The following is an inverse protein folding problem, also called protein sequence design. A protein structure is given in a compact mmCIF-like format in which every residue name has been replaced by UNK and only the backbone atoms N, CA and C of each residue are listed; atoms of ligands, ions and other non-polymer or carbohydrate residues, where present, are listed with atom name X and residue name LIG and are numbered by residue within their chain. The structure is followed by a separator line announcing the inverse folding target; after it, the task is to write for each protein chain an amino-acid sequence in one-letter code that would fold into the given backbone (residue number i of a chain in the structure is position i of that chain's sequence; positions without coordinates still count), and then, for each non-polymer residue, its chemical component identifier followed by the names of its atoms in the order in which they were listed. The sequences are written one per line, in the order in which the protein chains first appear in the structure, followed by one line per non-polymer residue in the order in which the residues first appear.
data_IF_966499207690
#
_entry.id   IF_966499207690
#
_cell.length_a   1.000
_cell.length_b   1.000
_cell.length_c   1.000
_cell.angle_alpha   90.00
_cell.angle_beta   90.00
_cell.angle_gamma   90.00
#
_symmetry.space_group_name_H-M   'P 1'
#
loop_
_entity.id
_entity.type
_entity.pdbx_description
1 polymer ?
#
# COMPACT_ATOMS: atom_id res chain seq x y z
N UNK A 1 18.04 -27.68 -16.27
CA UNK A 1 17.41 -27.26 -15.28
C UNK A 1 17.94 -27.53 -13.83
N UNK A 2 17.65 -28.36 -13.34
CA UNK A 2 18.03 -29.31 -12.10
C UNK A 2 19.52 -28.65 -11.44
N UNK A 3 20.44 -28.50 -12.51
CA UNK A 3 21.60 -27.74 -11.81
C UNK A 3 21.77 -26.75 -11.69
N UNK A 4 21.03 -26.12 -12.50
CA UNK A 4 20.92 -24.37 -12.30
C UNK A 4 20.15 -24.32 -11.16
N UNK A 5 18.75 -25.41 -10.90
CA UNK A 5 18.14 -24.72 -9.44
C UNK A 5 18.73 -25.01 -8.12
N UNK A 6 19.48 -26.29 -8.45
CA UNK A 6 20.80 -26.89 -7.11
C UNK A 6 21.78 -25.46 -6.99
N UNK A 7 22.19 -25.33 -8.04
CA UNK A 7 23.55 -24.06 -7.62
C UNK A 7 22.94 -22.92 -7.53
N UNK A 8 22.18 -22.54 -7.88
CA UNK A 8 21.06 -21.33 -7.43
C UNK A 8 20.51 -21.24 -5.54
N UNK A 9 19.92 -22.66 -5.56
CA UNK A 9 20.07 -22.95 -4.14
C UNK A 9 21.33 -22.92 -3.21
N UNK A 10 22.21 -23.66 -4.18
CA UNK A 10 23.39 -23.63 -3.21
C UNK A 10 24.48 -22.42 -2.80
N UNK A 11 23.89 -21.42 -3.66
CA UNK A 11 24.21 -19.50 -3.36
C UNK A 11 23.57 -19.48 -1.82
N UNK A 12 22.20 -19.52 -1.99
CA UNK A 12 21.17 -19.11 -1.10
C UNK A 12 21.07 -19.54 0.71
N UNK A 13 21.99 -21.17 0.14
CA UNK A 13 22.40 -21.86 1.29
C UNK A 13 23.48 -21.10 2.40
N UNK A 14 24.07 -20.79 1.32
CA UNK A 14 25.78 -20.70 1.52
C UNK A 14 26.00 -18.96 1.86
N UNK A 15 25.16 -18.14 1.69
CA UNK A 15 25.27 -16.62 1.83
C UNK A 15 23.96 -16.11 2.61
N UNK A 16 22.76 -16.77 2.26
CA UNK A 16 21.88 -15.83 3.21
C UNK A 16 22.01 -16.88 4.80
N UNK A 17 21.25 -16.01 5.63
CA UNK A 17 21.32 -16.41 7.16
C UNK A 17 20.63 -17.70 7.44
N UNK A 18 21.53 -18.36 8.02
CA UNK A 18 20.73 -19.99 8.97
C UNK A 18 19.93 -19.93 9.02
N UNK A 19 19.88 -19.02 9.68
CA UNK A 19 18.49 -18.99 10.69
C UNK A 19 17.02 -19.08 9.86
N UNK A 20 17.17 -18.59 8.75
CA UNK A 20 15.74 -18.31 8.23
C UNK A 20 16.09 -19.47 6.80
N UNK A 21 16.70 -20.40 6.66
CA UNK A 21 16.87 -21.28 5.78
C UNK A 21 15.82 -22.24 5.69
N UNK A 22 15.30 -22.87 6.45
CA UNK A 22 14.11 -24.05 6.61
C UNK A 22 12.63 -23.04 6.71
N UNK A 23 12.82 -21.87 6.48
CA UNK A 23 11.44 -21.21 7.19
C UNK A 23 10.20 -21.44 5.19
N UNK A 24 9.11 -21.12 5.91
CA UNK A 24 8.05 -21.48 4.23
C UNK A 24 8.48 -20.42 3.66
N UNK A 25 8.86 -20.61 2.17
CA UNK A 25 9.26 -19.56 0.88
C UNK A 25 10.94 -19.09 0.82
N UNK A 26 11.20 -19.68 1.81
CA UNK A 26 12.66 -18.78 2.67
C UNK A 26 13.87 -20.02 1.69
N UNK A 27 13.71 -20.95 1.17
CA UNK A 27 15.04 -21.72 0.10
C UNK A 27 15.49 -20.92 -1.24
N UNK A 28 14.40 -20.76 -1.94
CA UNK A 28 14.78 -19.61 -3.20
C UNK A 28 13.97 -18.94 -3.49
N UNK A 29 14.40 -17.92 -4.22
CA UNK A 29 12.93 -16.54 -4.93
C UNK A 29 12.23 -17.16 -5.50
N UNK A 30 12.74 -18.48 -6.23
CA UNK A 30 11.23 -18.69 -7.43
C UNK A 30 9.57 -18.55 -6.41
N UNK A 31 9.66 -19.34 -5.78
CA UNK A 31 8.38 -19.70 -5.67
C UNK A 31 7.51 -18.12 -5.11
N UNK A 32 8.04 -16.73 -4.85
CA UNK A 32 8.15 -15.86 -4.25
C UNK A 32 7.69 -15.20 -6.04
N UNK A 33 8.70 -15.27 -6.55
CA UNK A 33 8.20 -14.52 -8.07
C UNK A 33 7.25 -15.09 -8.85
N UNK A 34 6.97 -16.27 -8.76
CA UNK A 34 5.88 -17.24 -9.21
C UNK A 34 4.41 -16.29 -8.44
N UNK A 35 4.40 -16.11 -7.61
CA UNK A 35 3.45 -15.76 -6.70
C UNK A 35 3.15 -14.36 -7.11
N UNK A 36 3.75 -14.03 -7.31
CA UNK A 36 3.70 -12.18 -7.52
C UNK A 36 3.66 -11.94 -9.15
N UNK A 37 4.41 -13.20 -9.79
CA UNK A 37 3.84 -12.73 -11.36
C UNK A 37 2.40 -13.60 -11.64
N UNK A 38 2.02 -14.47 -10.80
CA UNK A 38 0.79 -15.27 -10.95
C UNK A 38 -0.37 -13.91 -10.38
N UNK A 39 0.14 -13.11 -9.18
CA UNK A 39 -0.89 -12.06 -8.77
C UNK A 39 -1.00 -11.33 -9.78
N UNK A 40 -0.21 -10.32 -10.70
CA UNK A 40 -0.15 -9.56 -11.61
C UNK A 40 -1.36 -10.13 -12.87
N UNK A 41 -0.40 -11.34 -13.39
CA UNK A 41 -2.02 -11.89 -14.56
C UNK A 41 -3.01 -12.06 -13.85
N UNK A 42 -3.19 -12.18 -12.65
CA UNK A 42 -4.73 -12.37 -11.82
C UNK A 42 -5.49 -11.18 -12.09
N UNK A 43 -4.34 -10.09 -11.38
CA UNK A 43 -5.05 -8.86 -11.17
C UNK A 43 -5.62 -8.19 -12.65
N UNK A 44 -4.58 -7.86 -13.74
CA UNK A 44 -4.68 -7.27 -14.71
C UNK A 44 -5.54 -8.44 -15.92
N UNK A 45 -5.29 -9.19 -15.89
CA UNK A 45 -5.80 -10.34 -17.18
C UNK A 45 -6.74 -11.32 -16.70
N UNK A 46 -6.73 -11.96 -15.75
CA UNK A 46 -7.52 -12.95 -15.65
C UNK A 46 -9.10 -12.21 -14.84
N UNK A 47 -8.66 -11.67 -13.50
CA UNK A 47 -9.98 -11.48 -12.74
C UNK A 47 -10.95 -10.36 -13.61
N UNK A 48 -9.88 -9.10 -14.28
CA UNK A 48 -10.67 -8.44 -14.92
C UNK A 48 -11.58 -9.26 -16.05
N UNK A 49 -10.82 -10.40 -17.24
CA UNK A 49 -11.87 -10.88 -18.00
C UNK A 49 -12.99 -11.87 -17.68
N UNK A 50 -12.75 -12.48 -15.99
CA UNK A 50 -14.06 -13.13 -15.80
C UNK A 50 -14.93 -12.33 -14.88
N UNK A 51 -14.75 -11.20 -14.82
CA UNK A 51 -15.97 -10.06 -13.92
C UNK A 51 -16.27 -8.97 -15.18
N UNK A 52 -15.95 -9.07 -16.20
CA UNK A 52 -16.59 -8.52 -17.69
C UNK A 52 -17.76 -8.85 -17.90
N UNK A 53 -18.31 -9.94 -17.87
CA UNK A 53 -19.66 -10.37 -17.94
C UNK A 53 -20.59 -10.12 -16.80
N UNK A 54 -20.15 -9.92 -15.43
CA UNK A 54 -20.38 -10.42 -14.51
C UNK A 54 -21.00 -9.03 -13.68
N UNK A 55 -21.88 -8.66 -12.55
CA UNK A 55 -21.99 -7.82 -11.52
C UNK A 55 -21.09 -7.22 -10.55
N UNK A 56 -20.74 -6.02 -10.23
CA UNK A 56 -19.57 -6.19 -8.90
C UNK A 56 -20.19 -6.61 -7.65
N UNK A 57 -19.50 -7.58 -7.24
CA UNK A 57 -19.54 -8.45 -5.87
C UNK A 57 -19.85 -7.24 -4.91
N UNK A 58 -21.20 -7.71 -4.00
CA UNK A 58 -21.22 -6.88 -2.81
C UNK A 58 -20.45 -7.78 -1.71
N UNK A 59 -18.99 -7.64 -1.13
CA UNK A 59 -17.94 -8.13 -0.42
C UNK A 59 -17.95 -7.03 0.84
N UNK A 60 -19.18 -5.84 1.45
CA UNK A 60 -18.96 -5.54 2.86
C UNK A 60 -18.65 -6.01 4.08
N UNK A 61 -19.14 -6.90 4.53
CA UNK A 61 -18.69 -7.65 5.31
C UNK A 61 -17.48 -8.30 5.53
N UNK A 62 -16.95 -9.03 4.29
CA UNK A 62 -16.08 -9.59 4.34
C UNK A 62 -14.74 -8.24 4.04
N UNK A 63 -14.43 -7.17 3.66
CA UNK A 63 -13.74 -6.09 3.38
C UNK A 63 -13.73 -5.52 5.19
N UNK A 64 -14.42 -5.48 5.79
CA UNK A 64 -14.90 -5.11 7.47
C UNK A 64 -13.72 -6.20 8.08
N UNK A 65 -14.65 -7.36 7.92
CA UNK A 65 -13.39 -8.35 8.43
C UNK A 65 -12.17 -8.47 8.59
N UNK A 66 -11.39 -8.20 6.84
CA UNK A 66 -10.11 -8.29 6.41
C UNK A 66 -9.70 -7.39 6.69
N UNK A 67 -9.99 -5.50 6.38
CA UNK A 67 -9.26 -4.98 7.35
C UNK A 67 -9.34 -4.53 8.54
N UNK A 68 -10.44 -4.84 9.69
CA UNK A 68 -9.97 -5.08 10.33
C UNK A 68 -8.74 -6.42 10.56
N UNK A 69 -8.83 -7.43 10.73
CA UNK A 69 -7.32 -8.34 10.52
C UNK A 69 -6.36 -7.54 10.60
N UNK A 70 -6.13 -6.49 9.00
CA UNK A 70 -4.71 -6.48 8.50
C UNK A 70 -4.70 -5.19 9.87
N UNK A 71 -5.54 -4.98 10.21
CA UNK A 71 -5.22 -3.57 11.46
C UNK A 71 -4.91 -4.30 13.02
N UNK A 72 -5.05 -5.63 13.13
CA UNK A 72 -4.52 -6.15 14.15
C UNK A 72 -3.50 -6.57 13.94
N UNK A 73 -3.24 -7.53 12.69
CA UNK A 73 -1.98 -7.87 12.58
C UNK A 73 -0.65 -6.93 11.98
N UNK A 74 -0.96 -5.79 11.00
CA UNK A 74 -0.27 -4.81 11.21
C UNK A 74 0.63 -4.26 12.94
N UNK A 75 -0.41 -4.36 13.75
CA UNK A 75 0.20 -3.94 14.94
C UNK A 75 0.61 -4.36 16.08
N UNK A 76 0.50 -6.04 15.44
CA UNK A 76 1.05 -6.82 15.89
C UNK A 76 2.83 -6.88 15.54
N UNK A 77 2.43 -6.31 13.94
CA UNK A 77 3.81 -6.42 13.63
C UNK A 77 5.06 -5.45 13.80
N UNK A 78 4.06 -4.38 14.09
CA UNK A 78 4.72 -2.95 14.67
C UNK A 78 5.29 -2.82 16.28
N UNK A 79 4.16 -3.44 17.49
CA UNK A 79 5.11 -4.02 18.02
C UNK A 79 5.83 -4.60 18.53
N UNK A 80 6.13 -5.80 17.84
CA UNK A 80 6.79 -6.85 17.78
C UNK A 80 8.45 -6.37 17.16
N UNK A 81 8.45 -5.14 15.99
CA UNK A 81 9.32 -4.74 15.78
C UNK A 81 9.73 -4.11 16.64
N UNK A 82 9.26 -2.99 17.40
CA UNK A 82 9.47 -2.23 18.65
C UNK A 82 10.30 -2.96 19.35
N UNK A 83 9.61 -4.18 19.71
CA UNK A 83 10.33 -5.17 20.58
C UNK A 83 11.97 -5.97 20.63
N UNK A 84 12.24 -6.38 18.89
CA UNK A 84 12.95 -6.89 18.54
C UNK A 84 14.00 -5.54 18.61
N UNK A 85 13.44 -4.65 18.71
CA UNK A 85 14.91 -3.72 19.02
C UNK A 85 14.72 -2.12 18.86
N UNK A 86 13.83 -1.93 18.12
CA UNK A 86 13.57 -0.44 17.97
C UNK A 86 12.99 0.56 19.30
N UNK A 87 12.33 -0.31 20.27
CA UNK A 87 12.42 0.20 21.58
C UNK A 87 13.78 0.41 22.54
N UNK A 88 14.78 0.47 21.73
CA UNK A 88 15.72 1.19 22.83
C UNK A 88 17.11 0.26 22.93
N UNK A 89 16.72 -0.42 22.24
CA UNK A 89 18.36 -1.01 21.48
C UNK A 89 19.02 -0.96 20.35
N UNK A 90 18.24 -0.39 19.56
CA UNK A 90 18.73 -0.05 18.31
C UNK A 90 18.98 1.58 18.17
N UNK A 91 20.01 1.43 17.05
CA UNK A 91 20.65 3.29 16.51
C UNK A 91 19.90 3.64 15.94
N UNK A 92 19.30 4.56 15.43
CA UNK A 92 18.89 5.19 14.74
C UNK A 92 19.62 6.07 13.45
N UNK A 93 20.94 5.83 13.63
CA UNK A 93 22.33 6.01 13.03
C UNK A 93 23.02 5.30 12.13
N UNK A 94 23.48 4.32 13.18
CA UNK A 94 23.72 2.73 12.44
C UNK A 94 23.80 1.20 13.23
N UNK A 95 23.15 0.80 12.36
CA UNK A 95 22.88 -0.63 12.76
C UNK A 95 23.26 -2.00 12.01
N UNK A 96 24.07 -2.30 12.63
CA UNK A 96 24.76 -4.02 11.85
C UNK A 96 23.33 -4.56 12.19
N UNK A 97 23.44 -5.42 11.05
CA UNK A 97 22.78 -6.63 11.57
C UNK A 97 23.36 -7.69 12.43
N UNK A 98 22.31 -7.93 13.82
CA UNK A 98 22.94 -8.92 14.96
C UNK A 98 22.49 -10.44 13.76
N UNK A 99 23.87 -11.51 14.67
CA UNK A 99 23.78 -12.89 13.56
C UNK A 99 23.59 -13.71 15.09
N UNK A 100 23.38 -13.35 16.52
CA UNK A 100 23.45 -13.41 17.96
C UNK A 100 22.02 -14.59 18.03
N UNK A 101 22.29 -15.42 18.85
CA UNK A 101 20.90 -16.03 19.77
C UNK A 101 20.34 -15.65 20.59
N UNK A 102 20.43 -13.64 20.37
CA UNK A 102 19.76 -13.37 21.70
C UNK A 102 18.37 -13.06 21.46
N UNK A 103 17.30 -13.04 22.58
CA UNK A 103 16.26 -13.20 22.03
C UNK A 103 15.58 -11.76 21.12
N UNK A 104 16.00 -11.13 21.53
CA UNK A 104 15.02 -9.41 20.57
C UNK A 104 16.04 -10.00 19.54
N UNK A 105 17.07 -10.34 18.61
CA UNK A 105 17.60 -10.92 17.84
C UNK A 105 16.60 -11.69 17.01
N UNK A 106 16.41 -12.76 17.67
CA UNK A 106 15.93 -13.64 17.09
C UNK A 106 14.27 -13.21 17.25
N UNK A 107 13.63 -12.55 18.28
CA UNK A 107 12.69 -12.04 17.43
C UNK A 107 12.26 -11.08 16.50
N UNK A 108 13.50 -10.05 16.45
CA UNK A 108 13.52 -9.37 14.94
C UNK A 108 13.17 -9.96 13.99
N UNK A 109 14.52 -11.44 14.00
CA UNK A 109 14.50 -12.34 12.61
C UNK A 109 12.97 -12.87 12.51
N UNK A 110 12.24 -13.35 12.89
CA UNK A 110 10.70 -14.11 13.29
C UNK A 110 10.06 -12.88 12.41
N UNK A 111 9.76 -11.48 13.04
CA UNK A 111 9.17 -10.50 12.35
C UNK A 111 9.16 -9.96 11.16
N UNK A 112 10.72 -10.07 11.01
CA UNK A 112 11.39 -10.02 9.26
C UNK A 112 10.69 -10.70 8.37
N UNK A 113 10.39 -12.13 8.39
CA UNK A 113 9.77 -12.91 7.69
C UNK A 113 8.06 -12.91 8.02
N UNK A 114 7.31 -13.16 8.98
CA UNK A 114 6.25 -12.45 9.22
C UNK A 114 5.46 -11.11 8.58
N UNK A 115 6.86 -10.10 8.41
CA UNK A 115 6.66 -8.75 7.57
C UNK A 115 6.58 -9.13 6.08
N UNK A 116 6.94 -9.78 5.89
CA UNK A 116 7.64 -10.78 4.65
C UNK A 116 6.49 -11.66 4.33
N UNK A 117 5.86 -12.02 5.04
CA UNK A 117 4.24 -13.29 4.72
C UNK A 117 3.30 -12.07 4.52
N UNK A 118 3.19 -10.75 5.29
CA UNK A 118 2.34 -9.85 5.14
C UNK A 118 2.05 -9.40 3.60
N UNK A 119 3.11 -9.03 2.92
CA UNK A 119 3.06 -8.37 1.99
C UNK A 119 1.86 -9.77 1.17
N UNK A 120 1.93 -10.79 1.21
CA UNK A 120 1.22 -11.75 0.57
C UNK A 120 -0.31 -11.56 0.83
N UNK A 121 -0.65 -11.11 1.99
CA UNK A 121 -2.32 -10.75 2.55
C UNK A 121 -2.64 -9.69 2.04
N UNK A 122 -1.78 -8.56 1.75
CA UNK A 122 -2.35 -7.11 1.33
C UNK A 122 -2.58 -7.63 -0.24
N UNK A 123 -2.05 -8.77 -0.88
CA UNK A 123 -2.72 -9.06 -2.75
C UNK A 123 -4.30 -8.95 -2.33
N UNK A 124 -4.83 -9.26 -1.08
CA UNK A 124 -6.18 -9.33 -1.57
C UNK A 124 -6.94 -8.03 -1.28
N UNK A 125 -6.10 -6.75 -1.26
CA UNK A 125 -6.63 -5.24 -1.57
C UNK A 125 -6.73 -5.33 -3.02
N UNK A 126 -6.08 -5.81 -3.73
CA UNK A 126 -6.04 -5.50 -5.46
C UNK A 126 -7.24 -6.49 -5.80
N UNK A 127 -7.15 -7.48 -5.18
CA UNK A 127 -8.26 -8.80 -5.64
C UNK A 127 -9.91 -8.24 -5.38
N UNK A 128 -9.86 -7.78 -4.24
CA UNK A 128 -11.31 -7.21 -3.80
C UNK A 128 -11.78 -5.66 -5.11
N UNK A 129 -10.66 -5.21 -5.24
CA UNK A 129 -10.62 -3.96 -6.37
C UNK A 129 -11.59 -4.65 -7.55
N UNK A 130 -10.44 -5.87 -7.87
CA UNK A 130 -11.43 -6.45 -8.84
C UNK A 130 -12.77 -7.40 -9.69
N UNK A 131 -12.99 -8.02 -8.07
CA UNK A 131 -14.12 -8.42 -7.98
C UNK A 131 -15.21 -7.38 -7.56
N UNK A 132 -14.73 -6.42 -7.31
CA UNK A 132 -16.19 -5.14 -7.08
C UNK A 132 -15.48 -4.12 -8.63
N UNK A 133 -15.19 -4.48 -8.92
CA UNK A 133 -15.29 -3.60 -10.67
C UNK A 133 -14.68 -2.28 -10.46
N UNK A 134 -13.68 -2.29 -9.51
CA UNK A 134 -13.05 -1.02 -9.09
C UNK A 134 -12.04 -0.42 -9.92
N UNK A 135 -11.90 -0.50 -10.84
CA UNK A 135 -10.56 -0.58 -11.73
C UNK A 135 -9.98 1.03 -11.77
N UNK A 136 -10.54 1.84 -11.09
CA UNK A 136 -10.00 3.39 -10.97
C UNK A 136 -8.91 3.40 -9.69
N UNK A 137 -9.32 2.17 -8.46
CA UNK A 137 -8.50 2.38 -7.68
C UNK A 137 -7.02 1.11 -8.00
N UNK A 138 -6.76 0.22 -8.94
CA UNK A 138 -5.97 -0.57 -9.83
C UNK A 138 -5.15 0.20 -10.06
N UNK A 139 -4.27 1.73 -9.43
CA UNK A 139 -3.57 2.37 -10.36
C UNK A 139 -2.33 1.25 -10.22
N UNK A 140 -1.70 1.74 -11.62
CA UNK A 140 -0.29 1.44 -11.73
C UNK A 140 0.48 1.28 -10.61
N UNK A 141 0.59 2.31 -9.52
CA UNK A 141 1.35 3.06 -8.53
C UNK A 141 0.68 1.27 -7.65
N UNK A 142 -0.27 0.90 -7.63
CA UNK A 142 -1.21 0.06 -6.34
C UNK A 142 -0.28 -1.34 -7.04
N UNK A 143 -0.39 -1.87 -8.16
CA UNK A 143 0.48 -3.06 -8.97
C UNK A 143 1.34 -2.96 -8.59
N UNK A 144 2.48 -2.02 -9.23
CA UNK A 144 3.76 -1.93 -9.06
C UNK A 144 4.19 -2.03 -7.81
N UNK A 145 3.47 -1.39 -6.27
CA UNK A 145 3.92 -1.93 -5.09
C UNK A 145 3.81 -3.03 -4.83
N UNK A 146 2.43 -3.83 -5.11
CA UNK A 146 2.46 -5.20 -4.61
C UNK A 146 2.86 -5.96 -5.43
N UNK A 147 3.07 -5.83 -6.62
CA UNK A 147 3.62 -6.95 -7.19
C UNK A 147 5.17 -6.64 -6.92
N UNK A 148 5.81 -5.63 -6.17
CA UNK A 148 7.89 -6.15 -6.10
C UNK A 148 7.90 -6.05 -4.49
N UNK A 149 7.00 -5.65 -3.77
CA UNK A 149 7.38 -5.74 -2.30
C UNK A 149 7.44 -6.91 -1.97
N UNK A 150 6.70 -8.17 -2.21
CA UNK A 150 7.07 -9.15 -1.90
C UNK A 150 8.55 -9.96 -1.84
N UNK A 151 8.53 -9.61 -2.98
CA UNK A 151 10.34 -10.17 -3.69
C UNK A 151 11.35 -9.00 -3.25
N UNK A 152 10.89 -7.89 -3.12
CA UNK A 152 12.31 -7.04 -2.51
C UNK A 152 12.25 -7.60 -0.95
N UNK A 153 11.06 -7.50 -0.39
CA UNK A 153 11.70 -8.31 1.59
C UNK A 153 11.90 -9.37 1.66
N UNK A 154 12.07 -10.68 0.61
CA UNK A 154 12.77 -11.82 0.35
C UNK A 154 14.05 -11.94 0.65
N UNK A 155 14.44 -10.42 -0.50
CA UNK A 155 16.23 -10.58 -0.08
C UNK A 155 16.58 -10.13 0.84
N UNK A 156 16.10 -9.01 1.47
CA UNK A 156 16.01 -8.27 2.84
C UNK A 156 15.86 -9.47 3.97
N UNK A 157 14.77 -10.54 4.30
CA UNK A 157 14.67 -11.45 4.94
C UNK A 157 15.60 -12.75 5.15
N UNK A 158 16.29 -12.49 3.63
CA UNK A 158 17.39 -13.67 3.76
C UNK A 158 18.73 -13.78 4.06
N UNK A 159 18.96 -12.00 3.63
CA UNK A 159 20.35 -11.91 3.91
C UNK A 159 20.78 -10.98 5.07
N UNK A 160 19.55 -10.10 5.40
CA UNK A 160 19.94 -9.24 6.41
C UNK A 160 18.33 -9.34 7.40
N UNK A 161 18.18 -10.41 7.73
CA UNK A 161 17.21 -10.13 8.45
C UNK A 161 17.45 -9.84 10.07
N UNK A 162 17.53 -8.34 10.13
CA UNK A 162 17.39 -7.60 11.48
C UNK A 162 18.30 -5.88 11.05
N UNK A 163 18.44 -5.26 11.74
CA UNK A 163 19.34 -3.93 11.42
C UNK A 163 18.90 -2.98 10.58
N UNK A 164 19.73 -2.80 10.25
CA UNK A 164 18.99 -0.96 9.68
C UNK A 164 18.24 -1.03 8.74
N UNK A 165 17.83 -1.99 8.04
CA UNK A 165 16.47 -2.28 6.80
C UNK A 165 15.41 -2.31 7.76
N UNK A 166 15.28 -2.45 8.98
CA UNK A 166 14.13 -2.95 9.48
C UNK A 166 13.36 -1.81 9.91
N UNK A 167 13.82 -1.05 9.70
CA UNK A 167 13.38 0.81 9.85
C UNK A 167 12.02 0.79 8.74
N UNK A 168 12.33 0.06 7.28
CA UNK A 168 11.19 0.31 6.67
C UNK A 168 10.36 0.03 6.95
N UNK A 169 10.26 -1.78 7.35
CA UNK A 169 9.07 -2.20 8.10
C UNK A 169 8.27 -1.49 8.75
N UNK A 170 9.39 -1.23 10.21
CA UNK A 170 8.86 -0.37 10.99
C UNK A 170 7.93 0.97 10.80
N UNK A 171 8.04 1.63 10.09
CA UNK A 171 7.25 2.43 9.62
C UNK A 171 5.98 2.35 8.81
N UNK A 172 6.30 1.29 7.92
CA UNK A 172 5.37 0.67 7.22
C UNK A 172 4.11 0.16 7.63
N UNK A 173 4.54 -0.62 8.81
CA UNK A 173 3.62 -1.54 9.90
C UNK A 173 2.98 -0.30 10.21
N UNK A 174 3.63 0.82 11.13
CA UNK A 174 3.34 1.66 11.87
C UNK A 174 1.54 2.53 10.40
N UNK A 175 2.19 3.09 9.37
CA UNK A 175 1.49 3.59 8.50
C UNK A 175 -0.21 2.77 7.84
N UNK A 176 0.30 1.47 7.95
CA UNK A 176 -0.70 0.01 7.79
C UNK A 176 -1.94 0.30 8.30
N UNK A 177 -1.19 0.56 10.26
CA UNK A 177 -2.56 0.62 10.95
C UNK A 177 -3.49 1.48 10.67
N UNK A 178 -2.89 2.87 10.55
CA UNK A 178 -3.47 4.04 9.95
C UNK A 178 -4.52 3.97 9.02
N UNK A 179 -3.83 3.18 7.78
CA UNK A 179 -4.64 3.22 6.28
C UNK A 179 -5.34 2.03 6.47
N UNK A 180 -5.26 0.59 7.15
CA UNK A 180 -6.19 -0.29 7.21
C UNK A 180 -7.66 0.29 8.50
N UNK A 181 -7.12 1.01 9.64
CA UNK A 181 -8.10 1.52 9.96
C UNK A 181 -8.64 2.72 9.22
N UNK A 182 -8.70 3.23 8.38
CA UNK A 182 -9.19 4.12 7.80
C UNK A 182 -10.21 3.61 6.28
N UNK A 183 -9.60 2.22 6.10
CA UNK A 183 -9.97 1.55 5.07
C UNK A 183 -11.35 0.78 6.01
N UNK A 184 -11.25 0.24 7.06
CA UNK A 184 -12.37 -0.28 7.92
C UNK A 184 -13.40 0.33 8.13
N UNK A 185 -13.10 1.90 8.55
CA UNK A 185 -14.03 2.85 8.62
C UNK A 185 -15.20 3.46 7.39
N UNK A 186 -14.58 3.31 6.03
CA UNK A 186 -14.80 3.42 5.01
C UNK A 186 -15.99 2.24 4.66
N UNK A 187 -15.55 1.08 5.10
CA UNK A 187 -16.23 -0.15 4.70
C UNK A 187 -17.74 0.00 5.50
N UNK A 188 -17.43 0.64 6.50
CA UNK A 188 -18.95 0.66 7.46
C UNK A 188 -20.02 1.57 6.85
N UNK A 189 -19.76 1.97 5.40
CA UNK A 189 -20.24 2.70 4.54
C UNK A 189 -20.84 4.50 5.24
N UNK A 190 -21.95 5.07 4.27
CA UNK A 190 -21.61 6.47 4.24
C UNK A 190 -22.54 7.13 5.68
N UNK A 191 -22.81 6.56 6.52
CA UNK A 191 -22.51 7.23 8.21
C UNK A 191 -21.62 7.33 8.06
N UNK A 192 -20.36 6.47 8.28
CA UNK A 192 -19.26 6.85 8.43
C UNK A 192 -18.08 7.27 7.80
N UNK A 193 -18.55 7.27 6.47
CA UNK A 193 -17.65 8.18 5.64
C UNK A 193 -17.53 9.63 5.25
N UNK A 194 -18.77 10.00 5.99
CA UNK A 194 -18.92 11.62 5.80
C UNK A 194 -17.86 12.39 6.86
N UNK A 195 -17.67 11.62 8.13
CA UNK A 195 -16.38 12.15 8.69
C UNK A 195 -14.57 11.59 8.50
N UNK A 196 -14.36 10.76 7.23
CA UNK A 196 -13.19 10.61 6.55
C UNK A 196 -12.86 11.70 5.74
N UNK A 197 -12.63 13.40 6.26
CA UNK A 197 -12.19 14.38 5.52
C UNK A 197 -10.72 13.87 5.48
N UNK A 198 -9.85 13.54 6.18
CA UNK A 198 -8.59 13.64 6.48
C UNK A 198 -7.60 12.49 5.83
N UNK A 199 -8.61 11.89 4.47
CA UNK A 199 -7.76 10.66 3.12
C UNK A 199 -6.81 11.66 2.70
N UNK A 200 -6.54 12.96 2.90
CA UNK A 200 -5.71 13.45 2.09
C UNK A 200 -4.31 13.77 2.74
N UNK A 201 -4.46 13.85 4.42
CA UNK A 201 -3.35 13.29 5.19
C UNK A 201 -3.10 12.05 5.26
N UNK A 202 -3.64 10.74 5.11
CA UNK A 202 -2.84 9.82 4.88
C UNK A 202 -2.00 9.62 3.83
N UNK A 203 -2.43 10.00 2.97
CA UNK A 203 -1.49 10.08 1.21
C UNK A 203 -0.25 10.75 1.51
N UNK A 204 -0.33 11.64 2.49
CA UNK A 204 0.78 12.95 2.76
C UNK A 204 1.95 12.21 4.05
N UNK A 205 1.17 11.04 5.21
CA UNK A 205 1.71 10.24 5.83
C UNK A 205 2.52 9.08 4.90
N UNK A 206 1.90 8.66 4.31
CA UNK A 206 2.77 7.88 3.10
C UNK A 206 3.67 8.72 2.71
N UNK A 207 3.68 9.31 1.85
CA UNK A 207 4.72 10.43 1.63
C UNK A 207 5.79 10.74 2.43
N UNK A 208 5.82 11.23 3.71
CA UNK A 208 6.69 11.27 4.73
C UNK A 208 7.15 10.11 4.97
N UNK A 209 6.60 9.08 5.00
CA UNK A 209 7.03 7.97 5.18
C UNK A 209 8.21 7.41 4.39
N UNK A 210 8.17 7.30 3.18
CA UNK A 210 9.14 6.68 2.24
C UNK A 210 10.16 7.91 2.23
N UNK A 211 10.20 8.84 2.48
CA UNK A 211 10.92 10.37 2.76
C UNK A 211 11.94 9.67 4.04
N UNK A 212 11.25 9.56 5.22
CA UNK A 212 12.43 9.39 6.31
C UNK A 212 12.34 7.80 5.74
N UNK A 213 12.26 6.90 5.47
CA UNK A 213 12.93 5.84 4.82
C UNK A 213 14.22 6.07 4.00
N UNK A 214 14.21 6.87 3.01
CA UNK A 214 14.92 7.39 2.11
C UNK A 214 16.36 7.91 3.35
N UNK A 215 15.97 8.98 4.10
CA UNK A 215 16.78 9.72 4.93
C UNK A 215 17.91 8.52 6.05
N UNK A 216 16.73 7.64 6.37
CA UNK A 216 17.26 7.31 7.22
C UNK A 216 18.19 5.56 6.25
N UNK A 217 18.06 5.31 5.18
CA UNK A 217 18.85 4.15 4.05
C UNK A 217 20.09 4.58 4.12
N UNK A 218 20.38 6.43 3.51
CA UNK A 218 21.03 7.21 2.61
C UNK A 218 22.07 7.95 3.58
N UNK A 219 21.73 7.59 4.84
CA UNK A 219 22.65 8.42 5.98
C UNK A 219 24.14 7.26 6.19
N UNK A 220 23.81 6.19 6.16
CA UNK A 220 25.20 5.15 5.93
C UNK A 220 25.63 5.36 4.89
N UNK A 221 25.52 6.17 3.84
CA UNK A 221 26.55 6.37 2.75
C UNK A 221 27.68 7.66 2.80
N UNK A 222 27.27 7.88 4.08
CA UNK A 222 27.70 8.98 4.71
C UNK A 222 28.66 8.93 5.93
N UNK A 223 28.46 7.34 6.74
CA UNK A 223 29.22 7.00 8.03
C UNK A 223 29.70 5.64 8.01
N UNK A 224 30.60 5.43 8.61
CA UNK A 224 31.08 3.91 8.37
C UNK A 224 30.16 3.08 9.16
N UNK A 225 29.58 2.00 9.11
CA UNK A 225 29.13 1.07 9.46
C UNK A 225 28.82 0.03 8.80
N UNK A 226 29.23 -1.10 9.95
CA UNK A 226 28.66 -2.56 9.41
C UNK A 226 27.48 -2.76 8.34
N UNK A 227 26.91 -2.79 8.03
CA UNK A 227 25.49 -2.46 7.23
C UNK A 227 26.37 -2.72 5.90
N UNK A 228 25.46 -3.75 4.66
CA UNK A 228 25.66 -4.01 3.49
C UNK A 228 25.05 -2.49 2.99
N UNK A 229 26.01 -2.15 2.12
CA UNK A 229 25.70 -0.95 1.42
C UNK A 229 24.81 -1.13 -0.04
N UNK A 230 24.91 -2.48 -0.47
CA UNK A 230 23.89 -2.91 -1.65
C UNK A 230 22.60 -2.54 -1.07
N UNK A 231 22.28 -3.25 -0.10
CA UNK A 231 20.56 -3.33 0.77
C UNK A 231 20.65 -2.16 1.19
N UNK A 232 21.75 -0.67 1.26
CA UNK A 232 20.98 0.40 1.83
C UNK A 232 20.19 1.16 0.58
N UNK A 233 21.31 0.92 -0.97
CA UNK A 233 21.14 1.93 -2.10
C UNK A 233 19.69 0.87 -2.42
N UNK A 234 19.65 -0.42 -2.30
CA UNK A 234 18.70 -1.64 -2.26
C UNK A 234 16.89 -0.38 -2.19
N UNK A 235 17.06 -0.45 -0.52
CA UNK A 235 16.18 -0.15 -0.16
C UNK A 235 15.83 1.75 -0.45
N UNK A 236 16.79 2.56 -0.41
CA UNK A 236 16.71 3.87 -0.63
C UNK A 236 15.74 4.12 -1.90
N UNK A 237 16.65 3.32 -3.24
CA UNK A 237 16.06 3.56 -4.54
C UNK A 237 14.73 3.10 -4.68
N UNK A 238 14.36 2.23 -3.90
CA UNK A 238 12.99 1.74 -4.04
C UNK A 238 11.68 2.93 -3.06
N UNK A 239 12.32 3.66 -2.11
CA UNK A 239 11.82 4.56 -1.34
C UNK A 239 11.35 5.84 -2.33
N UNK A 240 12.81 5.97 -2.93
CA UNK A 240 12.97 6.78 -4.28
C UNK A 240 11.73 6.66 -5.20
N UNK A 241 11.55 5.51 -5.82
CA UNK A 241 10.56 5.50 -6.62
C UNK A 241 9.31 5.48 -6.56
N UNK A 242 8.89 4.80 -5.37
CA UNK A 242 7.44 4.86 -4.61
C UNK A 242 7.03 6.46 -3.80
N UNK A 243 8.62 7.08 -3.74
CA UNK A 243 7.86 8.63 -3.16
C UNK A 243 7.77 9.66 -4.73
N UNK A 244 7.94 9.48 -5.52
CA UNK A 244 7.50 9.45 -6.83
C UNK A 244 6.51 9.38 -7.55
N UNK A 245 5.96 7.95 -7.21
CA UNK A 245 4.69 7.70 -7.96
C UNK A 245 3.42 7.90 -6.76
N UNK A 246 3.93 8.08 -5.87
CA UNK A 246 2.78 8.61 -4.53
C UNK A 246 2.90 9.99 -4.51
N UNK A 247 3.40 11.23 -5.31
CA UNK A 247 3.79 12.29 -5.00
C UNK A 247 3.26 12.58 -6.88
N UNK A 248 3.05 12.01 -7.78
CA UNK A 248 2.07 12.03 -9.01
C UNK A 248 0.84 11.71 -8.43
N UNK A 249 0.53 10.46 -7.81
CA UNK A 249 -0.80 10.34 -7.55
C UNK A 249 -1.13 11.22 -6.74
N UNK A 250 -0.72 11.73 -5.76
CA UNK A 250 -1.08 13.03 -5.06
C UNK A 250 -1.80 14.62 -5.81
N UNK A 251 -0.42 14.58 -6.88
CA UNK A 251 -0.54 15.95 -7.59
C UNK A 251 -2.09 15.43 -8.42
N UNK A 252 -2.50 14.54 -8.64
CA UNK A 252 -3.66 13.88 -9.80
C UNK A 252 -5.18 14.07 -9.31
N UNK A 253 -4.68 13.44 -7.84
CA UNK A 253 -6.40 13.36 -6.86
C UNK A 253 -6.47 14.44 -6.20
N UNK A 254 -5.44 15.55 -6.25
CA UNK A 254 -5.62 16.63 -5.19
C UNK A 254 -5.51 18.28 -5.86
N UNK A 255 -4.69 18.09 -6.61
CA UNK A 255 -4.24 19.25 -7.35
C UNK A 255 -4.58 19.95 -8.20
N UNK A 256 -4.76 18.87 -9.48
CA UNK A 256 -5.14 18.98 -10.61
C UNK A 256 -6.96 19.35 -10.68
N UNK A 257 -7.07 20.44 -10.85
CA UNK A 257 -8.81 20.45 -10.70
C UNK A 257 -9.58 19.27 -11.66
N UNK A 258 -10.39 18.29 -11.12
CA UNK A 258 -10.92 17.14 -11.85
C UNK A 258 -11.19 17.96 -13.28
N UNK A 259 -11.00 17.00 -14.49
CA UNK A 259 -11.10 17.75 -16.02
C UNK A 259 -12.33 17.07 -16.40
N UNK A 260 -12.87 17.03 -15.21
CA UNK A 260 -14.17 16.33 -15.81
C UNK A 260 -15.51 17.30 -15.21
N UNK A 261 -15.18 18.24 -14.75
CA UNK A 261 -16.38 19.03 -14.31
C UNK A 261 -16.53 20.50 -15.17
N UNK A 262 -15.42 20.63 -16.54
CA UNK A 262 -15.46 21.45 -17.31
C UNK A 262 -16.17 21.11 -18.48
N UNK A 263 -16.59 19.78 -18.64
CA UNK A 263 -17.30 19.44 -20.07
C UNK A 263 -18.84 19.59 -20.18
N UNK A 264 -19.39 20.20 -19.16
CA UNK A 264 -20.73 20.36 -19.06
C UNK A 264 -21.26 21.83 -19.19
N UNK A 265 -20.85 22.79 -19.93
CA UNK A 265 -21.06 24.14 -20.28
C UNK A 265 -20.49 24.14 -21.41
N UNK A 266 -21.61 24.42 -22.66
CA UNK A 266 -21.52 25.12 -23.72
C UNK A 266 -22.67 24.20 -24.79
N UNK A 267 -23.84 24.64 -25.60
CA UNK A 267 -24.50 25.82 -25.84
C UNK A 267 -26.12 25.42 -26.21
N UNK A 268 -26.79 26.50 -25.46
CA UNK A 268 -28.07 26.49 -25.87
C UNK A 268 -28.66 26.36 -27.51
N UNK A 269 -29.85 25.04 -28.08
CA UNK A 269 -30.02 25.46 -29.34
C UNK A 269 -31.36 24.92 -28.67
N UNK A 270 -32.57 25.38 -30.00
CA UNK A 270 -33.86 25.36 -29.52
C UNK A 270 -34.96 23.87 -30.31
N UNK A 271 -36.07 23.65 -29.48
CA UNK A 271 -36.90 22.60 -30.11
C UNK A 271 -37.20 21.35 -30.67
N UNK A 272 -37.84 20.41 -30.47
CA UNK A 272 -38.68 19.60 -30.57
C UNK A 272 -38.87 18.91 -29.28
N UNK A 273 -41.14 18.93 -29.78
CA UNK A 273 -41.14 17.96 -28.49
C UNK A 273 -41.65 16.41 -29.33
N UNK A 274 -41.57 15.21 -27.57
CA UNK A 274 -42.77 14.43 -27.92
C UNK A 274 -42.19 13.40 -26.76
N UNK A 275 -43.02 12.77 -26.48
CA UNK A 275 -43.84 11.90 -24.94
C UNK A 275 -42.68 10.63 -25.03
N UNK A 276 -42.68 11.16 -23.24
CA UNK A 276 -42.90 9.50 -22.55
C UNK A 276 -42.41 8.34 -22.93
N UNK A 277 -41.47 7.63 -22.31
CA UNK A 277 -41.44 6.73 -21.46
C UNK A 277 -40.28 6.00 -20.29
N UNK A 278 -40.03 5.43 -19.56
CA UNK A 278 -40.02 5.11 -18.40
C UNK A 278 -38.30 4.25 -18.31
N UNK A 279 -37.47 4.68 -17.31
CA UNK A 279 -37.18 3.49 -16.35
C UNK A 279 -36.03 2.84 -16.58
N UNK A 280 -34.87 3.09 -16.43
CA UNK A 280 -33.96 2.47 -16.07
C UNK A 280 -33.30 3.39 -14.67
N UNK A 281 -33.39 3.15 -13.41
CA UNK A 281 -32.74 3.32 -12.30
C UNK A 281 -31.15 3.28 -12.26
N UNK A 282 -30.33 4.11 -12.88
CA UNK A 282 -29.34 4.11 -12.49
C UNK A 282 -28.87 4.02 -10.75
N UNK A 283 -28.33 2.83 -10.59
CA UNK A 283 -27.95 2.69 -9.29
C UNK A 283 -26.04 3.32 -9.19
N UNK A 284 -26.33 4.61 -8.61
CA UNK A 284 -25.56 5.54 -8.07
C UNK A 284 -23.81 4.67 -8.37
N UNK A 285 -23.23 5.27 -8.53
CA UNK A 285 -21.53 5.62 -8.46
C UNK A 285 -21.24 5.78 -7.24
N UNK A 286 -21.33 5.62 -6.42
CA UNK A 286 -20.81 5.32 -5.00
C UNK A 286 -19.27 5.34 -4.71
N UNK A 287 -18.61 6.09 -5.24
CA UNK A 287 -17.88 6.72 -4.04
C UNK A 287 -17.51 8.13 -4.59
N UNK A 288 -17.68 8.96 -3.73
CA UNK A 288 -18.19 10.68 -3.96
C UNK A 288 -16.52 11.43 -4.47
N UNK A 289 -16.74 11.97 -5.30
CA UNK A 289 -16.08 13.07 -6.27
C UNK A 289 -15.48 13.70 -5.20
N UNK A 290 -14.27 13.85 -5.33
CA UNK A 290 -13.34 15.31 -4.50
C UNK A 290 -13.97 16.30 -4.74
N UNK A 291 -14.01 16.56 -3.38
CA UNK A 291 -14.28 18.14 -2.62
C UNK A 291 -15.48 18.05 -1.61
N UNK A 292 -14.62 17.83 0.03
CA UNK A 292 -15.07 18.43 1.57
C UNK A 292 -14.55 19.57 1.13
N UNK A 293 -15.54 20.17 0.82
CA UNK A 293 -15.69 21.56 1.36
C UNK A 293 -16.45 22.46 0.46
N UNK A 294 -17.85 22.42 0.57
CA UNK A 294 -18.68 23.26 0.24
C UNK A 294 -18.89 24.73 1.01
N UNK A 295 -17.91 25.47 0.12
CA UNK A 295 -18.24 26.82 1.47
C UNK A 295 -19.98 27.30 1.29
N UNK A 296 -20.63 27.40 2.28
CA UNK A 296 -22.08 28.29 2.44
C UNK A 296 -21.69 29.45 2.70
N UNK A 297 -20.98 29.86 1.93
CA UNK A 297 -21.22 31.45 1.80
C UNK A 297 -21.32 32.17 0.45
N UNK A 298 -21.85 32.91 0.11
CA UNK A 298 -22.82 33.60 -0.79
C UNK A 298 -24.29 32.89 -1.01
N UNK A 299 -25.26 33.16 -0.76
CA UNK A 299 -26.49 34.26 -1.49
C UNK A 299 -27.82 34.25 0.11
N UNK A 300 -27.59 35.62 0.41
CA UNK A 300 -28.81 36.00 0.77
C UNK A 300 -28.41 37.31 1.62
N UNK A 301 -27.73 38.41 0.97
CA UNK A 301 -28.15 39.88 1.60
C UNK A 301 -28.26 40.85 0.56
N UNK A 302 -29.55 40.65 0.15
CA UNK A 302 -30.42 42.27 -0.71
C UNK A 302 -31.75 42.24 -0.59
N UNK A 303 -32.25 42.63 0.75
CA UNK A 303 -33.34 43.49 1.10
C UNK A 303 -32.88 44.42 2.15
N UNK A 304 -32.44 45.55 1.57
CA UNK A 304 -32.85 46.70 2.22
C UNK A 304 -33.78 47.86 1.51
N UNK A 305 -34.83 48.47 2.47
CA UNK A 305 -35.79 48.87 2.12
C UNK A 305 -35.40 50.47 2.56
N UNK A 306 -35.82 50.77 1.80
CA UNK A 306 -36.26 52.78 1.35
C UNK A 306 -37.08 53.03 0.50
N UNK A 307 -37.76 54.28 0.74
CA UNK A 307 -38.22 55.08 -0.37
C UNK A 307 -39.87 54.33 -0.84
#
# INVERSE_FOLDING_TARGET
MAAALNAIQGFFDNYGDPRTKDWFLMSNPLPTALICATYVFTVKVAGPRLMANRKPMELRNVLIAYNLFQVIFSSWLFYECMMGGWWGEYSLSCQPVDYSDKPSTVRMVNICWWYYFSKFTEFMDTIFFVLRKKDRHISTLHVIHHGVMPMSVWFGVKFTPGGHSTFFGLLNTFVHIIMYAYYLLAALGPNVQKYLWWKKYLTTLQMLQFLAIMLHAFQLLFIDCNYPKAFVWWIGMHAVMFFFLFKEFYKQQYTKPSKQAAGAQSKPSVNGSSKSSNGYSKQSDYYINSNGLSRPDLVHRATAGAH
#
